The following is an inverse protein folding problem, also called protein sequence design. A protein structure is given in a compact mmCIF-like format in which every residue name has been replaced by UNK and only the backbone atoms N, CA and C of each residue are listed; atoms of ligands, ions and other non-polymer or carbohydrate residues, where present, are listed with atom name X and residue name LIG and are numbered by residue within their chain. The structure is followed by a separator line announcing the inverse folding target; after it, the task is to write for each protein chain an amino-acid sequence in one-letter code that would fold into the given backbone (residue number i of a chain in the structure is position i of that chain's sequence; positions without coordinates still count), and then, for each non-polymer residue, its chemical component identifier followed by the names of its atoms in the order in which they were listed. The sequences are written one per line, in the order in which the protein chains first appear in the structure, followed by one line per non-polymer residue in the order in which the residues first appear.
data_IF_064142996753
#
_entry.id   IF_064142996753
#
_cell.length_a   1.000
_cell.length_b   1.000
_cell.length_c   1.000
_cell.angle_alpha   90.00
_cell.angle_beta   90.00
_cell.angle_gamma   90.00
#
_symmetry.space_group_name_H-M   'P 1'
#
loop_
_entity.id
_entity.type
_entity.pdbx_description
1 polymer ?
#
# COMPACT_ATOMS: atom_id res chain seq x y z
N UNK A 1 -12.95 -6.55 10.94
CA UNK A 1 -13.54 -5.41 10.53
C UNK A 1 -12.90 -4.13 9.45
N UNK A 2 -11.76 -3.92 10.27
CA UNK A 2 -10.52 -2.89 9.62
C UNK A 2 -10.32 -2.93 8.18
N UNK A 3 -10.22 -4.58 7.40
CA UNK A 3 -10.44 -5.11 6.20
C UNK A 3 -11.23 -4.87 5.69
N UNK A 4 -13.01 -5.74 5.88
CA UNK A 4 -13.39 -5.32 5.31
C UNK A 4 -14.15 -4.13 5.03
N UNK A 5 -13.79 -2.72 6.10
CA UNK A 5 -14.41 -1.46 5.87
C UNK A 5 -13.62 -0.84 4.21
N UNK A 6 -12.23 -0.76 4.65
CA UNK A 6 -11.60 -0.86 3.46
C UNK A 6 -12.06 -1.37 2.13
N UNK A 7 -12.18 -2.71 1.48
CA UNK A 7 -12.66 -3.19 0.60
C UNK A 7 -14.42 -2.92 0.22
N UNK A 8 -14.95 -2.32 1.27
CA UNK A 8 -16.33 -1.83 0.75
C UNK A 8 -16.07 -0.20 0.39
N UNK A 9 -14.73 0.67 0.91
CA UNK A 9 -14.93 2.26 0.56
C UNK A 9 -14.65 1.65 -0.98
N UNK A 10 -13.78 1.01 -1.32
CA UNK A 10 -12.74 0.37 -2.56
C UNK A 10 -14.02 0.14 -3.28
N UNK A 11 -15.29 -0.38 -3.30
CA UNK A 11 -16.14 -0.47 -3.71
C UNK A 11 -17.14 0.15 -4.41
N UNK A 12 -17.27 1.24 -3.30
CA UNK A 12 -18.10 2.21 -3.38
C UNK A 12 -17.31 3.26 -4.54
N UNK A 13 -15.64 3.47 -4.53
CA UNK A 13 -15.27 4.46 -5.20
C UNK A 13 -15.06 4.07 -6.92
N UNK A 14 -15.33 3.16 -7.07
CA UNK A 14 -15.86 1.89 -8.33
C UNK A 14 -16.61 2.50 -8.83
N UNK A 15 -17.49 2.81 -8.07
CA UNK A 15 -19.17 3.19 -8.78
C UNK A 15 -19.58 4.60 -8.83
N UNK A 16 -18.04 5.33 -8.24
CA UNK A 16 -18.19 6.80 -8.44
C UNK A 16 -17.52 6.83 -9.67
N UNK A 17 -16.68 6.19 -10.45
CA UNK A 17 -16.22 5.69 -11.53
C UNK A 17 -17.18 5.37 -12.88
N UNK A 18 -18.18 5.28 -12.54
CA UNK A 18 -19.51 4.64 -13.40
C UNK A 18 -19.30 5.83 -14.67
N UNK A 19 -19.03 5.79 -15.94
CA UNK A 19 -19.11 6.39 -17.25
C UNK A 19 -20.33 6.21 -17.77
N UNK A 20 -22.05 6.47 -17.61
CA UNK A 20 -22.73 6.14 -18.25
C UNK A 20 -23.62 7.82 -17.91
N UNK A 21 -24.14 8.04 -18.99
CA UNK A 21 -24.84 9.38 -19.51
C UNK A 21 -26.24 8.93 -18.80
N UNK A 22 -26.95 9.56 -17.47
CA UNK A 22 -28.09 9.72 -17.32
C UNK A 22 -29.38 10.07 -18.87
N UNK A 23 -30.43 9.35 -18.97
CA UNK A 23 -31.33 10.01 -19.91
C UNK A 23 -31.93 11.06 -19.89
N UNK A 24 -31.97 12.03 -18.41
CA UNK A 24 -33.00 13.01 -18.03
C UNK A 24 -31.34 14.02 -17.64
N UNK A 25 -30.21 13.13 -17.68
CA UNK A 25 -29.54 14.92 -17.62
C UNK A 25 -29.08 15.94 -18.40
N UNK A 26 -29.59 15.54 -19.88
CA UNK A 26 -29.65 16.73 -20.63
C UNK A 26 -30.47 17.43 -19.96
N UNK A 27 -31.71 16.62 -20.32
CA UNK A 27 -32.99 17.64 -20.06
C UNK A 27 -33.18 18.54 -18.88
N UNK A 28 -32.49 18.11 -17.69
CA UNK A 28 -32.96 18.90 -16.49
C UNK A 28 -31.36 19.75 -16.36
N UNK A 29 -30.21 19.48 -17.10
CA UNK A 29 -29.22 20.69 -16.85
C UNK A 29 -28.79 20.40 -18.23
N UNK A 30 -29.46 21.41 -19.04
CA UNK A 30 -29.61 21.77 -20.53
C UNK A 30 -28.78 22.96 -20.47
N UNK A 31 -28.42 23.52 -19.60
CA UNK A 31 -27.01 24.97 -19.68
C UNK A 31 -25.76 24.19 -19.55
N UNK A 32 -25.55 23.16 -18.89
CA UNK A 32 -24.77 22.40 -18.44
C UNK A 32 -24.45 21.59 -19.88
N UNK A 33 -25.22 20.97 -20.90
CA UNK A 33 -25.02 20.27 -21.86
C UNK A 33 -24.70 20.67 -22.95
N UNK A 34 -24.43 22.21 -22.84
CA UNK A 34 -23.38 22.59 -24.10
C UNK A 34 -22.30 22.51 -24.06
N UNK A 35 -21.80 22.42 -22.90
CA UNK A 35 -20.47 21.30 -22.79
C UNK A 35 -20.15 20.36 -23.52
N UNK A 36 -20.99 19.81 -23.48
CA UNK A 36 -20.63 18.04 -24.81
C UNK A 36 -20.16 18.06 -25.83
N UNK A 37 -18.95 17.62 -25.95
CA UNK A 37 -18.53 17.87 -27.50
C UNK A 37 -17.60 19.14 -27.45
N UNK A 38 -16.94 20.30 -26.37
CA UNK A 38 -16.74 20.97 -26.51
C UNK A 38 -15.19 20.92 -25.44
N UNK A 39 -16.00 20.73 -24.26
CA UNK A 39 -15.10 19.88 -23.01
C UNK A 39 -15.73 18.96 -22.41
N UNK A 40 -15.70 18.16 -23.23
CA UNK A 40 -16.18 16.48 -23.19
C UNK A 40 -15.91 15.71 -21.42
N UNK A 41 -14.38 16.42 -21.22
CA UNK A 41 -14.03 15.99 -20.04
C UNK A 41 -14.91 16.37 -18.72
N UNK A 42 -15.17 17.38 -18.85
CA UNK A 42 -15.91 18.34 -17.84
C UNK A 42 -17.20 18.01 -17.99
N UNK A 43 -17.96 17.72 -18.92
CA UNK A 43 -18.63 17.31 -19.47
C UNK A 43 -19.09 15.55 -18.44
N UNK A 44 -18.51 14.62 -18.78
CA UNK A 44 -18.68 13.50 -18.45
C UNK A 44 -18.58 13.79 -16.87
N UNK A 45 -17.78 14.68 -15.76
CA UNK A 45 -17.39 14.63 -14.77
C UNK A 45 -18.62 14.90 -14.19
N UNK A 46 -19.28 16.39 -14.64
CA UNK A 46 -21.05 16.68 -14.53
C UNK A 46 -22.14 15.72 -14.36
N UNK A 47 -22.10 14.31 -15.22
CA UNK A 47 -23.31 13.52 -15.33
C UNK A 47 -22.55 12.66 -14.66
N UNK A 48 -21.51 12.26 -13.85
CA UNK A 48 -21.23 11.09 -13.27
C UNK A 48 -21.28 11.55 -11.84
N UNK A 49 -21.14 12.75 -11.48
CA UNK A 49 -21.23 13.75 -10.13
C UNK A 49 -22.99 13.81 -10.10
N UNK A 50 -23.52 13.55 -10.89
CA UNK A 50 -25.16 13.53 -10.96
C UNK A 50 -25.40 11.87 -10.35
N UNK A 51 -24.97 11.30 -11.29
CA UNK A 51 -25.31 9.63 -11.05
C UNK A 51 -25.01 9.22 -9.49
N UNK A 52 -24.09 9.55 -9.29
CA UNK A 52 -23.49 9.66 -7.55
C UNK A 52 -24.44 10.79 -6.20
N UNK A 53 -24.82 11.28 -6.84
CA UNK A 53 -26.06 11.85 -5.95
C UNK A 53 -27.14 11.12 -6.08
N UNK A 54 -27.93 10.57 -7.59
CA UNK A 54 -29.24 10.11 -7.81
C UNK A 54 -28.94 8.81 -7.10
N UNK A 55 -27.42 8.21 -6.95
CA UNK A 55 -27.63 6.54 -6.72
C UNK A 55 -27.36 6.38 -5.18
N UNK A 56 -27.18 7.72 -4.37
CA UNK A 56 -26.33 7.41 -3.14
C UNK A 56 -27.25 6.87 -2.49
N UNK A 57 -28.58 6.00 -1.94
CA UNK A 57 -28.80 5.56 -1.33
C UNK A 57 -28.60 4.09 -1.92
N UNK A 58 -28.39 3.87 -3.52
CA UNK A 58 -28.74 2.99 -3.81
C UNK A 58 -26.91 1.63 -3.53
N UNK A 59 -25.95 2.65 -3.88
CA UNK A 59 -24.72 2.01 -3.68
C UNK A 59 -24.32 1.31 -2.20
N UNK A 60 -24.53 2.13 -1.41
CA UNK A 60 -24.45 1.49 -0.14
C UNK A 60 -25.14 0.40 0.38
N UNK A 61 -26.18 0.37 -0.26
CA UNK A 61 -27.04 -0.84 0.13
C UNK A 61 -26.81 -2.25 -0.69
N UNK A 62 -25.99 -1.97 -2.22
CA UNK A 62 -25.20 -2.79 -3.01
C UNK A 62 -24.34 -3.21 -2.44
N UNK A 63 -23.79 -2.51 -1.84
CA UNK A 63 -22.12 -2.86 -1.11
C UNK A 63 -22.33 -3.67 -0.15
N UNK A 64 -23.42 -3.51 1.01
CA UNK A 64 -23.60 -4.04 2.23
C UNK A 64 -24.31 -5.47 1.85
N UNK A 65 -25.31 -5.97 0.96
CA UNK A 65 -25.73 -6.99 0.93
C UNK A 65 -24.59 -8.22 -0.58
N UNK A 66 -23.73 -8.13 -0.53
CA UNK A 66 -22.76 -8.19 -1.38
C UNK A 66 -22.13 -9.73 -1.00
N UNK A 67 -22.67 -9.99 0.52
CA UNK A 67 -21.83 -10.99 1.44
C UNK A 67 -23.39 -11.73 1.87
N UNK A 68 -22.92 -13.40 2.37
CA UNK A 68 -23.83 -13.63 3.15
C UNK A 68 -24.64 -13.53 4.71
N UNK A 69 -23.63 -12.26 5.05
CA UNK A 69 -24.46 -11.54 6.51
C UNK A 69 -24.63 -10.32 6.01
N UNK A 70 -25.93 -9.78 5.77
CA UNK A 70 -26.59 -8.51 6.03
C UNK A 70 -26.10 -8.41 7.33
N UNK A 71 -25.02 -7.49 8.04
CA UNK A 71 -24.81 -7.22 8.87
C UNK A 71 -23.05 -6.53 9.19
N UNK A 72 -23.00 -5.75 9.41
CA UNK A 72 -22.20 -5.06 10.65
C UNK A 72 -21.51 -3.69 10.50
N UNK A 73 -21.29 -3.20 8.71
CA UNK A 73 -20.93 -1.95 8.49
C UNK A 73 -21.91 -1.43 7.41
N UNK A 74 -22.64 -0.55 7.62
CA UNK A 74 -23.09 0.40 6.41
C UNK A 74 -22.24 1.67 6.38
N UNK A 75 -22.52 1.79 4.73
CA UNK A 75 -21.09 3.21 4.78
C UNK A 75 -22.36 4.58 5.57
N UNK A 76 -22.10 5.48 6.33
CA UNK A 76 -22.69 6.60 7.05
C UNK A 76 -22.80 7.25 6.16
N UNK A 77 -24.01 8.71 5.95
CA UNK A 77 -24.01 9.66 4.95
C UNK A 77 -23.44 10.15 4.94
N UNK A 78 -22.69 10.85 6.27
CA UNK A 78 -21.01 11.22 5.98
C UNK A 78 -20.00 11.21 5.92
N UNK A 79 -20.06 9.78 5.68
CA UNK A 79 -18.24 8.87 5.09
C UNK A 79 -18.91 8.88 3.33
N UNK A 80 -20.09 8.79 3.03
CA UNK A 80 -20.41 8.79 1.38
C UNK A 80 -20.18 10.05 0.95
N UNK A 81 -20.65 11.17 1.99
CA UNK A 81 -19.98 12.20 1.33
C UNK A 81 -19.20 13.26 1.53
N UNK A 82 -17.91 12.68 2.45
CA UNK A 82 -16.74 12.94 2.65
C UNK A 82 -15.82 11.87 1.52
N UNK A 83 -15.98 10.73 0.99
CA UNK A 83 -15.44 10.28 0.00
C UNK A 83 -15.88 11.00 -1.86
N UNK A 84 -17.37 11.51 -1.30
CA UNK A 84 -17.92 11.89 -2.91
C UNK A 84 -17.13 13.50 -3.15
N UNK A 85 -16.72 14.08 -1.94
CA UNK A 85 -15.71 14.79 -2.04
C UNK A 85 -14.88 15.02 -2.24
N UNK A 86 -13.84 13.92 -1.66
CA UNK A 86 -12.73 13.26 -1.92
C UNK A 86 -12.51 13.15 -3.44
N UNK A 87 -13.56 12.13 -4.11
CA UNK A 87 -13.51 12.08 -4.93
C UNK A 87 -13.70 13.29 -6.29
N UNK A 88 -14.50 14.25 -6.21
CA UNK A 88 -14.81 15.51 -6.67
C UNK A 88 -13.54 16.22 -6.80
N UNK A 89 -13.03 16.22 -5.84
CA UNK A 89 -11.66 17.01 -5.53
C UNK A 89 -10.42 16.39 -6.10
N UNK A 90 -10.49 15.20 -6.16
CA UNK A 90 -9.11 14.63 -7.62
C UNK A 90 -9.33 14.72 -8.83
N UNK A 91 -10.98 14.50 -9.22
CA UNK A 91 -11.51 14.99 -10.68
C UNK A 91 -10.87 16.74 -10.84
N UNK A 92 -11.07 17.87 -9.98
CA UNK A 92 -10.70 18.74 -10.26
C UNK A 92 -9.61 18.87 -10.27
N UNK A 93 -8.61 18.26 -9.74
CA UNK A 93 -7.07 18.48 -9.55
C UNK A 93 -6.50 17.88 -10.64
N UNK A 94 -7.20 16.38 -11.09
CA UNK A 94 -6.82 15.47 -12.38
C UNK A 94 -7.13 16.59 -13.92
N UNK A 95 -8.13 17.29 -13.92
CA UNK A 95 -8.78 18.40 -14.69
C UNK A 95 -7.81 19.71 -14.75
N UNK A 96 -7.56 19.95 -13.96
CA UNK A 96 -6.81 21.21 -14.03
C UNK A 96 -5.28 21.10 -14.17
N UNK A 97 -4.75 19.95 -14.17
CA UNK A 97 -3.33 19.38 -14.32
C UNK A 97 -3.02 19.21 -15.50
N UNK A 98 -3.99 18.13 -16.27
CA UNK A 98 -4.20 17.43 -17.52
C UNK A 98 -4.40 18.52 -18.62
N UNK A 99 -5.08 19.77 -18.32
CA UNK A 99 -5.63 20.36 -19.29
C UNK A 99 -4.36 21.98 -19.76
N UNK A 100 -4.37 22.48 -20.57
CA UNK A 100 -3.44 23.54 -21.71
C UNK A 100 -3.27 24.64 -20.65
N UNK A 101 -4.00 24.93 -19.34
CA UNK A 101 -3.68 26.59 -19.14
C UNK A 101 -4.55 26.11 -17.80
N UNK A 102 -4.17 26.68 -16.82
CA UNK A 102 -4.70 25.90 -15.44
C UNK A 102 -5.38 26.45 -14.60
N UNK A 103 -5.16 28.30 -15.23
CA UNK A 103 -6.15 29.64 -14.85
C UNK A 103 -7.39 29.20 -15.68
N UNK A 104 -7.60 28.75 -16.62
CA UNK A 104 -8.75 28.79 -17.40
C UNK A 104 -9.58 27.58 -17.01
N UNK A 105 -8.91 26.52 -16.49
CA UNK A 105 -9.17 25.29 -16.53
C UNK A 105 -9.74 25.46 -14.99
N UNK A 106 -9.39 26.39 -14.15
CA UNK A 106 -9.74 26.71 -13.04
C UNK A 106 -11.58 27.50 -13.06
N UNK A 107 -11.31 28.48 -14.04
CA UNK A 107 -12.13 28.86 -14.05
C UNK A 107 -13.69 28.59 -14.42
N UNK A 108 -13.08 27.46 -15.66
CA UNK A 108 -14.18 26.51 -16.23
C UNK A 108 -14.70 25.62 -15.23
N UNK A 109 -14.13 25.03 -14.36
CA UNK A 109 -14.39 24.19 -13.28
C UNK A 109 -15.29 24.68 -12.01
N UNK A 110 -14.55 25.92 -11.25
CA UNK A 110 -15.37 26.87 -10.76
C UNK A 110 -17.50 27.05 -10.98
N UNK A 111 -16.88 27.79 -12.89
CA UNK A 111 -18.35 27.94 -13.34
C UNK A 111 -19.35 26.84 -13.70
N UNK A 112 -18.42 25.59 -14.22
CA UNK A 112 -19.50 24.41 -14.50
C UNK A 112 -19.38 23.20 -13.53
N UNK A 113 -18.54 22.96 -13.09
CA UNK A 113 -18.86 21.75 -12.23
C UNK A 113 -19.64 22.14 -10.66
N UNK A 114 -19.22 23.20 -9.57
CA UNK A 114 -19.57 23.61 -8.56
C UNK A 114 -20.93 24.00 -8.78
N UNK A 115 -21.27 24.88 -9.95
CA UNK A 115 -22.83 25.58 -10.02
C UNK A 115 -23.42 23.96 -9.98
N UNK A 116 -22.76 23.53 -10.78
CA UNK A 116 -23.77 22.10 -11.27
C UNK A 116 -24.00 21.37 -10.05
N UNK A 117 -22.82 21.55 -8.78
CA UNK A 117 -23.17 20.94 -7.65
C UNK A 117 -24.03 21.14 -6.88
N UNK A 118 -24.76 22.51 -6.94
CA UNK A 118 -25.75 23.33 -6.23
C UNK A 118 -26.78 23.17 -6.88
N UNK A 119 -27.16 23.07 -8.06
CA UNK A 119 -28.11 22.71 -8.95
C UNK A 119 -29.00 21.43 -9.16
N UNK A 120 -27.85 20.23 -8.68
CA UNK A 120 -28.11 18.89 -8.49
C UNK A 120 -28.38 18.85 -6.95
N UNK A 121 -28.32 19.46 -5.65
CA UNK A 121 -28.57 19.81 -4.13
C UNK A 121 -29.83 19.94 -4.87
N UNK A 122 -30.50 20.76 -4.83
CA UNK A 122 -31.62 21.60 -5.45
C UNK A 122 -32.71 20.94 -6.03
N UNK A 123 -32.43 20.22 -7.23
CA UNK A 123 -33.11 19.48 -8.28
C UNK A 123 -33.70 17.70 -7.34
N UNK A 124 -32.63 17.71 -6.71
CA UNK A 124 -32.95 16.01 -5.73
C UNK A 124 -33.90 16.44 -4.52
N UNK A 125 -33.99 17.52 -4.28
CA UNK A 125 -34.62 17.96 -2.92
C UNK A 125 -34.49 16.57 -1.81
N UNK A 126 -33.25 15.99 -1.58
CA UNK A 126 -33.48 14.97 -0.36
C UNK A 126 -33.00 15.88 0.59
N UNK A 127 -33.92 15.39 1.38
CA UNK A 127 -33.33 15.63 3.29
C UNK A 127 -31.88 15.53 3.78
N UNK A 128 -31.02 14.83 2.95
CA UNK A 128 -29.42 15.07 2.96
C UNK A 128 -29.15 15.52 1.91
N UNK A 129 -28.05 16.45 2.33
CA UNK A 129 -27.57 17.17 1.35
C UNK A 129 -25.87 16.96 1.81
N UNK A 130 -25.51 16.87 0.59
CA UNK A 130 -23.78 16.89 0.66
C UNK A 130 -23.58 17.92 0.54
N UNK A 131 -22.81 18.17 1.66
CA UNK A 131 -22.00 19.37 1.95
C UNK A 131 -20.98 19.70 0.71
N UNK A 132 -20.56 20.57 -0.12
CA UNK A 132 -19.37 20.57 -0.71
C UNK A 132 -18.33 21.20 0.38
N UNK A 133 -17.22 20.61 0.49
CA UNK A 133 -16.10 20.79 1.07
C UNK A 133 -14.95 20.93 -0.50
N UNK A 134 -14.35 21.91 -0.61
CA UNK A 134 -13.55 21.89 -1.93
C UNK A 134 -12.03 22.15 -1.08
N UNK A 135 -11.18 21.74 -1.94
CA UNK A 135 -9.47 21.83 -2.11
C UNK A 135 -9.76 22.45 -2.23
N UNK A 136 -8.84 24.38 -1.87
CA UNK A 136 -8.09 25.07 -2.85
C UNK A 136 -6.63 24.25 -3.68
N UNK A 137 -6.92 24.30 -4.95
CA UNK A 137 -6.04 24.16 -6.09
C UNK A 137 -4.98 25.52 -6.35
N UNK A 138 -3.67 25.55 -6.25
CA UNK A 138 -3.21 26.72 -6.74
C UNK A 138 -2.47 26.40 -8.18
N UNK A 139 -2.58 27.09 -9.35
CA UNK A 139 -2.12 27.11 -10.47
C UNK A 139 0.19 27.15 -9.99
N UNK A 140 0.49 27.79 -9.23
CA UNK A 140 1.52 28.04 -8.82
C UNK A 140 2.28 26.55 -8.14
N UNK A 141 1.60 25.27 -8.27
CA UNK A 141 2.05 24.27 -7.81
C UNK A 141 2.27 23.42 -9.06
N UNK A 142 3.11 23.91 -9.97
CA UNK A 142 2.91 22.87 -11.28
C UNK A 142 3.43 21.46 -10.67
N UNK A 143 4.08 20.41 -11.45
CA UNK A 143 3.81 19.02 -11.41
C UNK A 143 5.46 18.62 -11.16
N UNK A 144 6.56 19.75 -11.33
CA UNK A 144 8.04 20.09 -10.96
C UNK A 144 8.29 19.92 -9.46
N UNK A 145 7.21 20.30 -8.62
CA UNK A 145 6.94 20.04 -7.51
C UNK A 145 6.55 19.00 -6.90
N UNK A 146 6.53 17.84 -7.48
CA UNK A 146 5.96 16.54 -6.56
C UNK A 146 7.64 15.71 -6.29
N UNK A 147 8.81 15.63 -6.94
CA UNK A 147 9.76 15.70 -6.34
C UNK A 147 10.63 16.49 -5.23
N UNK A 148 10.41 17.58 -4.84
CA UNK A 148 10.44 18.54 -3.63
C UNK A 148 9.38 18.94 -2.97
N UNK A 149 8.35 17.60 -1.91
CA UNK A 149 8.40 18.21 -0.79
C UNK A 149 7.41 16.90 -0.44
N UNK A 150 8.57 15.98 0.06
CA UNK A 150 8.07 15.86 1.90
C UNK A 150 8.26 17.23 2.70
N UNK A 151 7.69 17.31 3.44
CA UNK A 151 8.01 18.02 4.86
C UNK A 151 6.85 18.91 5.16
N UNK A 152 5.75 17.73 6.88
CA UNK A 152 5.27 17.89 7.63
C UNK A 152 6.17 17.76 8.55
N UNK A 153 7.80 18.52 8.78
CA UNK A 153 8.49 18.38 9.89
C UNK A 153 9.65 17.72 9.70
N UNK A 154 10.43 18.40 9.64
CA UNK A 154 12.03 18.39 10.32
C UNK A 154 12.97 17.49 10.32
N UNK A 155 13.71 16.50 8.98
CA UNK A 155 14.63 16.17 9.32
C UNK A 155 15.71 16.96 8.47
N UNK A 156 16.82 17.34 9.58
CA UNK A 156 17.92 18.13 9.90
C UNK A 156 18.81 17.66 7.93
N UNK A 157 19.55 18.64 7.40
CA UNK A 157 20.21 18.40 6.41
C UNK A 157 21.06 17.24 6.56
N UNK A 158 21.67 16.23 7.75
CA UNK A 158 22.62 15.32 8.10
C UNK A 158 21.95 14.35 7.51
N UNK A 159 20.22 14.39 7.48
CA UNK A 159 19.86 12.77 7.52
C UNK A 159 19.86 12.83 6.00
N UNK A 160 19.33 13.91 5.34
CA UNK A 160 19.26 13.28 3.88
C UNK A 160 20.56 12.88 3.20
N UNK A 161 21.61 13.89 3.26
CA UNK A 161 22.73 13.83 3.26
C UNK A 161 23.47 12.40 3.70
N UNK A 162 23.53 11.56 4.95
CA UNK A 162 23.27 10.38 5.07
C UNK A 162 22.89 9.13 4.89
N UNK A 163 21.49 9.82 4.07
CA UNK A 163 20.73 8.62 3.13
C UNK A 163 21.07 8.15 1.96
N UNK A 164 21.54 9.48 1.13
CA UNK A 164 22.32 9.63 -0.11
C UNK A 164 23.63 8.78 0.17
N UNK A 165 24.39 9.12 1.13
CA UNK A 165 25.69 8.24 1.12
C UNK A 165 25.30 7.35 1.74
N UNK A 166 24.98 7.03 2.36
CA UNK A 166 24.19 5.43 2.54
C UNK A 166 23.77 4.50 1.97
N UNK A 167 22.91 5.32 0.74
CA UNK A 167 22.73 4.16 -0.35
C UNK A 167 23.39 3.80 -1.14
N UNK A 168 24.52 4.83 -1.70
CA UNK A 168 25.67 4.76 -2.78
C UNK A 168 26.93 4.14 -1.93
N UNK A 169 27.10 3.90 -0.80
CA UNK A 169 28.02 3.15 -0.09
C UNK A 169 27.29 1.28 -0.34
N UNK A 170 25.96 1.70 0.26
CA UNK A 170 25.28 0.34 0.22
C UNK A 170 25.39 -0.84 -0.89
N UNK A 171 24.95 0.32 -1.97
CA UNK A 171 25.03 0.22 -3.69
C UNK A 171 26.71 -0.91 -4.11
N UNK A 172 27.25 0.00 -3.70
CA UNK A 172 29.28 -0.09 -4.13
C UNK A 172 29.34 -1.23 -3.13
N UNK A 173 28.99 -1.51 -2.31
CA UNK A 173 29.18 -2.46 -1.75
C UNK A 173 28.70 -4.27 -2.11
N UNK A 174 26.83 -3.82 -2.17
CA UNK A 174 26.59 -5.07 -2.89
C UNK A 174 27.02 -5.44 -4.07
N UNK A 175 27.55 -4.25 -5.52
CA UNK A 175 28.31 -4.65 -6.41
C UNK A 175 29.49 -5.26 -6.11
N UNK A 176 29.98 -4.78 -5.11
CA UNK A 176 32.00 -5.38 -4.92
C UNK A 176 31.66 -6.74 -4.41
N UNK A 177 30.24 -7.10 -3.21
CA UNK A 177 30.35 -8.54 -2.85
C UNK A 177 29.88 -9.14 -3.97
N UNK A 178 29.20 -8.84 -4.78
CA UNK A 178 28.64 -9.88 -6.02
C UNK A 178 30.14 -10.31 -7.05
N UNK A 179 30.73 -9.26 -7.21
CA UNK A 179 31.39 -9.43 -8.47
C UNK A 179 32.49 -9.81 -7.55
N UNK A 180 33.06 -9.75 -6.39
CA UNK A 180 33.72 -10.59 -5.35
C UNK A 180 32.94 -12.41 -5.41
N UNK A 181 32.08 -12.23 -4.87
CA UNK A 181 31.27 -13.57 -5.48
C UNK A 181 31.36 -14.49 -6.45
N UNK A 182 31.10 -13.78 -7.34
CA UNK A 182 31.47 -14.36 -8.84
C UNK A 182 32.30 -14.66 -9.14
N UNK A 183 33.80 -13.90 -8.57
CA UNK A 183 35.36 -14.29 -8.91
C UNK A 183 36.04 -14.96 -7.80
N UNK A 184 35.35 -15.17 -6.86
CA UNK A 184 36.47 -15.72 -5.78
C UNK A 184 36.12 -16.95 -5.95
N UNK A 185 37.21 -17.50 -5.96
CA UNK A 185 37.67 -19.36 -5.93
C UNK A 185 37.17 -19.57 -4.58
N UNK A 186 36.38 -19.24 -3.71
CA UNK A 186 35.51 -19.47 -2.37
C UNK A 186 34.80 -20.89 -2.49
N UNK A 187 34.14 -20.56 -3.29
CA UNK A 187 33.22 -22.07 -3.95
C UNK A 187 34.02 -23.44 -3.88
N UNK A 188 35.11 -23.49 -4.29
CA UNK A 188 36.19 -24.36 -4.81
C UNK A 188 37.10 -24.80 -3.81
N UNK A 189 37.53 -23.63 -2.75
CA UNK A 189 38.18 -23.28 -1.39
C UNK A 189 37.30 -24.05 -0.57
N UNK A 190 35.81 -23.56 -0.63
CA UNK A 190 35.10 -24.60 0.91
C UNK A 190 34.48 -25.79 0.30
N UNK A 191 34.50 -26.21 -0.45
CA UNK A 191 34.29 -27.71 -0.54
C UNK A 191 35.86 -28.43 -0.80
N UNK A 192 36.20 -28.16 -0.97
CA UNK A 192 37.87 -28.94 -0.69
C UNK A 192 38.51 -28.57 0.96
N UNK A 193 37.97 -27.71 1.58
CA UNK A 193 38.23 -27.64 3.12
C UNK A 193 36.99 -28.63 3.79
N UNK A 194 35.99 -28.60 2.97
CA UNK A 194 35.00 -29.78 3.86
C UNK A 194 35.20 -30.87 3.49
N UNK A 195 35.71 -31.46 1.92
CA UNK A 195 36.00 -32.62 2.00
C UNK A 195 37.42 -33.24 2.95
N UNK A 196 38.05 -32.35 3.22
CA UNK A 196 39.14 -32.45 3.97
C UNK A 196 38.79 -32.63 5.16
N UNK A 197 38.09 -32.14 5.65
CA UNK A 197 37.51 -32.58 7.10
C UNK A 197 36.88 -33.99 7.21
N UNK A 198 36.21 -34.27 5.76
CA UNK A 198 34.97 -35.49 6.10
C UNK A 198 36.20 -37.13 5.96
N UNK A 199 37.84 -36.22 5.20
CA UNK A 199 38.37 -37.57 4.94
C UNK A 199 39.22 -37.61 6.33
N UNK A 200 39.45 -36.41 7.60
CA UNK A 200 39.86 -36.46 8.88
C UNK A 200 39.12 -37.46 9.59
N UNK A 201 38.06 -36.84 9.53
CA UNK A 201 37.08 -38.04 10.61
C UNK A 201 36.80 -38.86 9.88
N UNK A 202 36.81 -39.72 8.78
CA UNK A 202 37.18 -40.83 8.47
C UNK A 202 37.95 -42.11 8.75
N UNK A 203 39.15 -41.08 8.50
CA UNK A 203 40.68 -41.35 9.17
C UNK A 203 40.68 -41.47 10.88
N UNK A 204 40.34 -40.65 11.09
CA UNK A 204 39.82 -41.26 12.75
C UNK A 204 38.82 -42.44 13.59
N UNK A 205 37.37 -42.22 12.56
CA UNK A 205 36.54 -42.93 12.80
C UNK A 205 36.87 -44.41 12.68
N UNK A 206 37.81 -44.81 11.74
CA UNK A 206 38.78 -46.16 11.47
C UNK A 206 39.90 -46.50 12.01
N UNK A 207 40.48 -45.26 12.85
CA UNK A 207 41.68 -45.46 13.77
C UNK A 207 41.35 -45.66 15.37
N UNK A 208 39.95 -45.44 15.50
CA UNK A 208 39.36 -45.59 17.14
C UNK A 208 39.18 -47.07 17.19
N UNK A 209 38.51 -47.56 16.02
CA UNK A 209 37.82 -48.78 16.12
C UNK A 209 39.09 -50.09 16.31
N UNK A 210 40.60 -49.60 16.00
CA UNK A 210 41.17 -50.53 16.23
C UNK A 210 42.80 -50.14 17.28
N UNK A 211 42.01 -48.89 18.09
CA UNK A 211 42.90 -48.50 19.08
C UNK A 211 42.66 -48.34 20.59
N UNK A 212 42.09 -48.88 20.87
CA UNK A 212 41.29 -48.71 22.49
C UNK A 212 40.90 -50.03 22.81
N UNK A 213 41.93 -50.85 23.82
CA UNK A 213 42.27 -51.99 24.42
C UNK A 213 43.26 -51.80 25.20
N UNK A 214 43.81 -50.92 25.78
CA UNK A 214 44.61 -51.13 26.96
C UNK A 214 45.06 -49.94 27.91
N UNK A 215 44.71 -50.14 29.17
CA UNK A 215 45.22 -49.63 30.51
C UNK A 215 43.88 -48.17 30.55
N UNK A 216 43.80 -48.06 32.19
CA UNK A 216 44.29 -48.39 33.36
C UNK A 216 43.34 -47.76 34.64
N UNK A 217 43.35 -48.78 35.09
CA UNK A 217 42.29 -48.12 36.77
C UNK A 217 43.02 -49.06 37.87
N UNK A 218 43.69 -48.17 38.59
CA UNK A 218 44.35 -48.49 39.86
C UNK A 218 44.92 -46.79 40.11
N UNK A 219 43.81 -46.31 41.04
CA UNK A 219 43.52 -46.64 42.50
C UNK A 219 43.24 -45.11 43.17
N UNK A 220 41.86 -44.91 44.08
CA UNK A 220 41.77 -46.41 44.73
C UNK A 220 40.83 -45.67 45.80
N UNK A 221 39.49 -46.35 46.28
CA UNK A 221 38.93 -46.34 47.78
C UNK A 221 38.92 -47.61 48.60
N UNK A 222 39.66 -47.30 49.70
CA UNK A 222 39.70 -48.24 50.92
C UNK A 222 37.78 -48.43 51.29
N UNK A 223 37.87 -49.71 51.08
CA UNK A 223 36.67 -50.40 51.63
C UNK A 223 37.27 -51.89 52.93
N UNK A 224 36.91 -51.49 54.47
CA UNK A 224 36.97 -52.00 55.20
C UNK A 224 36.02 -53.34 55.26
N UNK A 225 36.85 -54.84 54.79
CA UNK A 225 36.33 -56.37 55.23
C UNK A 225 35.41 -56.15 56.46
N UNK A 226 34.70 -56.72 56.39
CA UNK A 226 34.34 -57.39 57.49
C UNK A 226 33.45 -59.25 57.00
N UNK A 227 34.81 -60.09 57.93
CA UNK A 227 34.56 -61.26 57.64
C UNK A 227 33.25 -62.14 57.45
N UNK A 228 33.18 -63.25 56.85
CA UNK A 228 32.56 -65.00 57.40
C UNK A 228 31.66 -64.99 57.98
N UNK A 229 30.97 -66.22 57.56
CA UNK A 229 30.72 -67.31 56.49
C UNK A 229 29.47 -68.20 57.44
N UNK A 230 28.71 -68.84 56.42
CA UNK A 230 28.33 -69.85 55.80
C UNK A 230 27.23 -70.15 57.46
N UNK A 231 25.84 -70.63 57.25
CA UNK A 231 24.92 -71.37 58.01
C UNK A 231 24.37 -72.49 56.84
N UNK A 232 25.04 -73.54 56.81
CA UNK A 232 24.03 -74.78 56.46
C UNK A 232 24.65 -75.77 56.28
#
# INVERSE_FOLDING_TARGET
MVKLKTSKIEKLRLFFEEDYKPSDFTEKFSSFSSLEGIHENLYKIGYMLYNNFKNRHVYPGLIDCTDSECGSFSISDTDYCELLNEWLNNKKNKYIIEGSNCEDNTQLWEKHIEELWEQIKIYIKDMFLCERNKTIYTCSISPELKTASPDLKTASPDLKTALSVGFTLLGTCLISFFFLYKFSPLGTWINNNINKKKRITKNIFSEESSGSLERSSKNGEITIGYHFVEDS
#
